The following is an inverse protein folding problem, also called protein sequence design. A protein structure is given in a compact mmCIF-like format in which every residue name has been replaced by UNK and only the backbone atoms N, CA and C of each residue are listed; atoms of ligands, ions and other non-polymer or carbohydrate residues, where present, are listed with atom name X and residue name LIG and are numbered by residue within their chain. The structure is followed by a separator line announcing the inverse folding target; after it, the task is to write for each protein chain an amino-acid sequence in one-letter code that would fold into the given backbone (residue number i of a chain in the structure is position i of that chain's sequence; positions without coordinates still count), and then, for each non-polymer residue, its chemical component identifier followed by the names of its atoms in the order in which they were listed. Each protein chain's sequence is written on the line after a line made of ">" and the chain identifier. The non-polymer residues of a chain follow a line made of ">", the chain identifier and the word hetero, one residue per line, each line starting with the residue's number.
data_IF_352684003723
#
_entry.id   IF_352684003723
#
_cell.length_a   1.000
_cell.length_b   1.000
_cell.length_c   1.000
_cell.angle_alpha   90.00
_cell.angle_beta   90.00
_cell.angle_gamma   90.00
#
_symmetry.space_group_name_H-M   'P 1'
#
loop_
_entity.id
_entity.type
_entity.pdbx_description
1 polymer ?
#
# COMPACT_ATOMS: atom_id res chain seq x y z
N UNK A 1 -18.01 8.41 -13.20
CA UNK A 1 -18.30 7.91 -11.56
C UNK A 1 -17.68 6.70 -11.52
N UNK A 2 -16.52 6.73 -10.99
CA UNK A 2 -16.25 5.31 -10.66
C UNK A 2 -16.46 5.15 -9.03
N UNK A 3 -17.37 4.38 -8.88
CA UNK A 3 -17.54 4.09 -7.80
C UNK A 3 -16.61 3.54 -6.50
N UNK A 4 -16.92 3.73 -5.73
CA UNK A 4 -16.30 3.44 -4.37
C UNK A 4 -16.26 2.03 -4.77
N UNK A 5 -15.44 1.18 -4.74
CA UNK A 5 -15.34 -0.42 -4.81
C UNK A 5 -14.93 -0.84 -2.92
N UNK A 6 -16.21 -0.40 -1.85
CA UNK A 6 -15.75 -0.95 -0.69
C UNK A 6 -15.72 -2.10 -0.68
N UNK A 7 -15.15 -3.52 -0.79
CA UNK A 7 -14.75 -4.38 -0.27
C UNK A 7 -14.93 -4.75 0.61
N UNK A 8 -15.90 -5.47 1.05
CA UNK A 8 -16.24 -5.65 2.60
C UNK A 8 -15.43 -6.82 2.67
N UNK A 9 -14.17 -6.52 3.33
CA UNK A 9 -13.25 -7.76 4.20
C UNK A 9 -13.66 -7.08 5.52
N UNK A 10 -13.85 -8.51 5.91
CA UNK A 10 -14.28 -8.27 8.13
C UNK A 10 -12.55 -8.11 8.02
N UNK A 11 -13.00 -7.22 9.30
CA UNK A 11 -11.37 -6.77 9.88
C UNK A 11 -11.03 -8.35 10.81
N UNK A 12 -10.22 -9.22 10.11
CA UNK A 12 -9.24 -9.97 10.37
C UNK A 12 -8.31 -9.52 12.04
N UNK A 13 -8.95 -9.23 12.79
CA UNK A 13 -8.30 -8.74 14.21
C UNK A 13 -6.51 -8.72 14.10
N UNK A 14 -6.08 -8.04 13.52
CA UNK A 14 -4.88 -7.54 12.83
C UNK A 14 -3.83 -7.88 13.73
N UNK A 15 -3.10 -8.92 12.97
CA UNK A 15 -1.96 -9.57 14.07
C UNK A 15 -1.13 -9.60 15.23
N UNK A 16 -1.61 -8.10 15.56
CA UNK A 16 -0.86 -6.75 16.37
C UNK A 16 -1.76 -6.90 17.65
N UNK A 17 -2.98 -6.71 17.63
CA UNK A 17 -3.77 -6.46 18.64
C UNK A 17 -4.20 -7.52 19.64
N UNK A 18 -4.14 -8.45 19.27
CA UNK A 18 -4.60 -9.63 20.58
C UNK A 18 -3.60 -9.73 21.90
N UNK A 19 -2.23 -9.48 21.47
CA UNK A 19 -1.79 -9.36 22.93
C UNK A 19 -1.80 -8.45 23.55
N UNK A 20 -2.49 -7.17 23.80
CA UNK A 20 -2.63 -6.23 24.70
C UNK A 20 -3.39 -6.53 24.79
N UNK A 21 -5.03 -6.45 24.23
CA UNK A 21 -5.71 -7.04 24.53
C UNK A 21 -6.18 -8.14 25.64
N UNK A 22 -5.14 -9.31 25.75
CA UNK A 22 -5.28 -10.63 26.37
C UNK A 22 -4.21 -10.10 27.51
N UNK A 23 -3.89 -9.67 27.94
CA UNK A 23 -2.86 -9.33 28.76
C UNK A 23 -4.17 -8.91 30.51
N UNK A 24 -4.04 -9.59 31.70
CA UNK A 24 -4.67 -9.11 32.44
C UNK A 24 -3.86 -8.15 33.46
N UNK A 25 -3.10 -8.20 33.31
CA UNK A 25 -1.95 -7.34 34.55
C UNK A 25 -2.14 -5.84 33.88
N UNK A 26 -2.75 -5.69 32.41
CA UNK A 26 -2.47 -4.08 31.84
C UNK A 26 -4.17 -3.61 32.15
N UNK A 27 -5.02 -4.31 31.74
CA UNK A 27 -6.66 -4.28 31.53
C UNK A 27 -7.48 -5.00 32.11
N UNK A 28 -8.24 -4.05 32.83
CA UNK A 28 -9.09 -5.33 34.06
C UNK A 28 -10.70 -5.55 32.83
N UNK A 29 -11.36 -5.87 33.17
CA UNK A 29 -12.63 -6.53 32.05
C UNK A 29 -13.37 -5.36 31.52
N UNK A 30 -13.83 -4.59 32.25
CA UNK A 30 -13.79 -3.34 31.70
C UNK A 30 -13.72 -2.95 31.10
N UNK A 31 -12.39 -2.28 30.74
CA UNK A 31 -12.00 -1.71 29.71
C UNK A 31 -11.51 -2.34 28.87
N UNK A 32 -10.97 -3.76 29.05
CA UNK A 32 -11.27 -4.71 28.04
C UNK A 32 -12.24 -4.74 26.75
N UNK A 33 -13.28 -4.69 27.54
CA UNK A 33 -14.78 -4.49 26.97
C UNK A 33 -14.98 -2.92 26.02
N UNK A 34 -14.57 -2.23 26.97
CA UNK A 34 -14.50 -0.45 25.94
C UNK A 34 -13.44 -0.51 25.23
N UNK A 35 -12.49 -1.21 25.08
CA UNK A 35 -11.48 -1.23 24.01
C UNK A 35 -11.73 -1.51 22.80
N UNK A 36 -12.32 -3.09 23.09
CA UNK A 36 -12.92 -4.08 21.88
C UNK A 36 -13.94 -3.01 21.25
N UNK A 37 -15.15 -2.47 22.40
CA UNK A 37 -15.98 -1.98 21.41
C UNK A 37 -15.41 -0.46 20.78
N UNK A 38 -14.44 0.32 21.14
CA UNK A 38 -14.08 1.43 20.44
C UNK A 38 -13.23 1.44 19.07
N UNK A 39 -11.96 -0.48 19.47
CA UNK A 39 -11.77 -0.73 18.09
C UNK A 39 -12.54 -0.93 16.78
N UNK A 40 -14.02 -1.91 17.46
CA UNK A 40 -15.08 -2.52 16.29
C UNK A 40 -15.40 -1.02 16.27
N UNK A 41 -15.61 -0.15 16.62
CA UNK A 41 -16.66 1.51 16.28
C UNK A 41 -15.41 1.73 14.67
N UNK A 42 -14.57 1.93 15.39
CA UNK A 42 -13.34 2.63 14.02
C UNK A 42 -12.63 1.77 13.11
N UNK A 43 -13.24 0.34 13.37
CA UNK A 43 -12.51 -0.59 12.26
C UNK A 43 -12.32 -0.32 11.18
N UNK A 44 -12.72 0.67 10.09
CA UNK A 44 -12.41 1.04 9.43
C UNK A 44 -11.94 2.29 8.84
N UNK A 45 -11.02 3.02 9.78
CA UNK A 45 -9.81 3.64 10.19
C UNK A 45 -8.50 2.81 10.10
N UNK A 46 -8.21 1.76 10.70
CA UNK A 46 -6.92 1.33 10.48
C UNK A 46 -7.43 0.14 9.35
N UNK A 47 -5.71 -0.11 8.45
CA UNK A 47 -6.09 -1.30 7.53
C UNK A 47 -5.56 -2.36 7.68
N UNK A 48 -6.25 -3.80 7.10
CA UNK A 48 -6.64 -4.69 7.81
C UNK A 48 -5.47 -5.44 7.11
N UNK A 49 -5.02 -4.96 6.10
CA UNK A 49 -4.14 -5.97 5.49
C UNK A 49 -3.08 -4.75 4.24
N UNK A 50 -2.49 -5.24 3.88
CA UNK A 50 -1.00 -4.67 3.33
C UNK A 50 -2.46 -3.93 1.67
N UNK A 51 -2.94 -4.70 1.06
CA UNK A 51 -3.96 -4.22 -0.08
C UNK A 51 -4.62 -3.03 0.14
N UNK A 52 -5.05 -3.18 1.76
CA UNK A 52 -5.90 -2.35 2.00
C UNK A 52 -4.93 -0.85 2.24
N UNK A 53 -5.21 -0.18 0.77
CA UNK A 53 -4.51 1.18 0.67
C UNK A 53 -5.54 1.79 0.54
N UNK A 54 -4.96 3.04 1.58
CA UNK A 54 -6.87 4.15 1.24
C UNK A 54 -6.55 5.02 0.11
N UNK A 55 -7.52 5.61 -0.20
CA UNK A 55 -7.42 6.54 -0.95
C UNK A 55 -8.18 7.92 -0.97
N UNK A 56 -7.80 9.08 -1.50
CA UNK A 56 -8.42 10.28 -0.93
C UNK A 56 -8.65 10.71 -1.92
N UNK A 57 -10.22 10.81 -2.39
CA UNK A 57 -10.56 11.61 -3.65
C UNK A 57 -11.04 13.40 -3.64
N UNK A 58 -10.50 13.77 -2.75
CA UNK A 58 -10.87 15.07 -2.55
C UNK A 58 -9.95 16.23 -3.06
N UNK A 59 -8.85 15.93 -3.93
CA UNK A 59 -7.39 16.72 -4.86
C UNK A 59 -6.91 15.78 -5.82
N UNK A 60 -7.11 16.30 -6.75
CA UNK A 60 -6.32 15.63 -7.76
C UNK A 60 -4.84 16.50 -8.25
N UNK A 61 -3.86 15.73 -7.98
CA UNK A 61 -2.58 17.12 -8.06
C UNK A 61 -2.05 16.51 -9.65
N UNK A 62 -2.07 17.98 -10.17
CA UNK A 62 -1.26 18.37 -11.21
C UNK A 62 0.36 18.69 -11.15
N UNK A 63 0.93 17.63 -11.35
CA UNK A 63 2.96 18.19 -11.81
C UNK A 63 3.05 19.12 -12.61
N UNK A 64 3.58 20.70 -12.50
CA UNK A 64 3.71 21.14 -13.74
C UNK A 64 4.86 21.37 -14.18
N UNK A 65 5.85 20.36 -15.08
CA UNK A 65 6.42 20.31 -15.67
C UNK A 65 7.21 21.47 -16.69
N UNK A 66 6.70 22.12 -16.59
CA UNK A 66 6.77 23.54 -17.42
C UNK A 66 7.53 23.36 -18.74
N UNK A 67 8.73 24.09 -18.90
CA UNK A 67 8.74 24.27 -20.53
C UNK A 67 9.99 22.76 -20.84
N UNK A 68 10.33 21.99 -19.63
CA UNK A 68 11.13 21.14 -19.39
C UNK A 68 11.04 19.95 -20.86
N UNK A 69 11.82 19.42 -21.28
CA UNK A 69 12.17 18.27 -22.51
C UNK A 69 11.94 17.22 -21.51
N UNK A 70 10.59 16.09 -22.63
CA UNK A 70 10.67 14.68 -21.32
C UNK A 70 11.84 13.88 -21.52
N UNK A 71 12.37 13.40 -20.36
CA UNK A 71 13.79 12.51 -20.27
C UNK A 71 13.48 11.20 -20.23
N UNK A 72 13.54 10.39 -21.25
CA UNK A 72 13.51 9.41 -21.63
C UNK A 72 14.44 8.34 -20.94
N UNK A 73 14.46 7.82 -19.46
CA UNK A 73 15.16 7.04 -18.79
C UNK A 73 15.36 5.39 -19.56
N UNK A 74 16.45 4.54 -19.74
CA UNK A 74 16.71 3.68 -20.02
C UNK A 74 16.14 2.86 -19.07
N UNK A 75 15.39 1.79 -19.44
CA UNK A 75 14.96 0.65 -18.60
C UNK A 75 16.46 -0.39 -18.45
N UNK A 76 16.89 -0.60 -16.68
CA UNK A 76 17.61 -1.14 -17.21
C UNK A 76 17.10 -2.85 -16.67
N UNK A 77 18.04 -3.93 -17.02
CA UNK A 77 17.76 -5.09 -17.13
C UNK A 77 17.74 -5.79 -16.17
N UNK A 78 16.18 -6.30 -15.73
CA UNK A 78 16.37 -7.02 -14.06
C UNK A 78 17.01 -8.45 -14.35
N UNK A 79 17.40 -8.69 -13.14
CA UNK A 79 18.33 -10.06 -13.29
C UNK A 79 17.17 -11.40 -13.08
N UNK A 80 17.41 -11.93 -13.77
CA UNK A 80 16.52 -13.40 -14.48
C UNK A 80 15.76 -13.73 -12.71
N UNK A 81 16.41 -13.92 -11.84
CA UNK A 81 16.10 -14.37 -10.29
C UNK A 81 15.36 -13.04 -9.55
N UNK A 82 15.22 -12.55 -10.52
CA UNK A 82 14.39 -10.76 -9.53
C UNK A 82 13.24 -10.42 -10.79
N UNK A 83 12.85 -11.12 -12.13
CA UNK A 83 11.82 -10.57 -13.15
C UNK A 83 10.51 -11.18 -12.05
N UNK A 84 10.64 -12.25 -12.02
CA UNK A 84 9.06 -13.25 -11.04
C UNK A 84 8.92 -12.29 -10.27
N UNK A 85 9.28 -11.95 -9.10
CA UNK A 85 9.38 -11.28 -8.01
C UNK A 85 8.82 -9.74 -8.50
N UNK A 86 9.24 -8.82 -9.35
CA UNK A 86 9.05 -7.52 -9.78
C UNK A 86 7.97 -7.61 -10.44
N UNK A 87 7.30 -8.87 -11.41
CA UNK A 87 5.95 -8.84 -11.95
C UNK A 87 4.93 -9.35 -11.21
N UNK A 88 5.09 -9.87 -9.47
CA UNK A 88 4.03 -10.28 -9.20
C UNK A 88 4.05 -8.88 -8.26
N UNK A 89 4.90 -8.46 -7.91
CA UNK A 89 4.45 -7.18 -7.16
C UNK A 89 3.79 -5.76 -8.32
N UNK A 90 4.42 -6.03 -9.62
CA UNK A 90 3.52 -4.83 -10.69
C UNK A 90 2.15 -5.35 -10.41
N UNK A 91 1.67 -6.55 -10.92
CA UNK A 91 0.49 -7.39 -10.81
C UNK A 91 -0.29 -6.88 -9.53
N UNK A 92 0.15 -7.15 -8.38
CA UNK A 92 0.07 -6.76 -6.93
C UNK A 92 -1.07 -5.16 -7.04
N UNK A 93 0.45 -4.22 -7.25
CA UNK A 93 -0.39 -3.26 -7.75
C UNK A 93 -1.29 -2.31 -8.60
N UNK A 94 -1.76 -3.10 -9.74
CA UNK A 94 -2.72 -3.19 -10.57
C UNK A 94 -3.66 -3.50 -9.97
N UNK A 95 -3.87 -4.44 -9.15
CA UNK A 95 -4.80 -5.34 -9.10
C UNK A 95 -5.38 -4.95 -7.92
N UNK A 96 -4.52 -3.92 -6.78
CA UNK A 96 -4.99 -3.00 -5.70
C UNK A 96 -5.68 -1.11 -6.46
N UNK A 97 -5.39 -1.43 -7.73
CA UNK A 97 -5.41 -0.14 -8.49
C UNK A 97 -4.70 1.30 -8.16
N UNK A 98 -3.36 1.26 -7.51
CA UNK A 98 -2.60 1.73 -7.29
C UNK A 98 -1.79 1.65 -8.38
N UNK A 99 -1.85 1.70 -9.62
CA UNK A 99 -0.97 1.78 -10.81
C UNK A 99 -1.73 1.33 -11.94
N UNK A 100 -1.71 2.44 -13.17
CA UNK A 100 -2.33 1.77 -14.63
C UNK A 100 -1.60 1.78 -15.75
N UNK A 101 -2.12 1.14 -16.64
CA UNK A 101 -1.20 1.13 -17.93
C UNK A 101 -1.51 2.86 -18.69
N UNK A 102 -0.24 2.80 -18.89
CA UNK A 102 -0.10 4.51 -19.20
C UNK A 102 1.15 4.75 -20.42
N UNK A 103 0.30 5.26 -21.55
CA UNK A 103 1.56 5.45 -22.88
C UNK A 103 2.30 6.86 -22.63
N UNK A 104 3.34 7.09 -22.31
CA UNK A 104 3.93 8.48 -22.35
C UNK A 104 5.35 8.32 -22.55
N UNK A 105 5.85 9.27 -23.07
CA UNK A 105 7.98 9.26 -23.09
C UNK A 105 8.16 9.20 -21.33
N UNK A 106 7.42 9.17 -20.64
CA UNK A 106 8.44 9.09 -19.26
C UNK A 106 7.97 8.21 -19.20
N UNK A 107 9.37 6.83 -18.61
CA UNK A 107 9.38 5.49 -18.51
C UNK A 107 10.62 5.32 -17.29
N UNK A 108 10.15 5.64 -16.04
CA UNK A 108 11.07 5.69 -15.46
C UNK A 108 11.58 3.88 -14.77
N UNK A 109 13.27 3.60 -14.96
CA UNK A 109 13.76 2.53 -14.67
C UNK A 109 12.66 1.59 -13.35
N UNK A 110 12.39 0.63 -12.89
CA UNK A 110 12.19 0.29 -11.86
C UNK A 110 12.88 -0.44 -11.31
N UNK A 111 13.73 -0.32 -10.05
CA UNK A 111 14.22 -0.56 -8.79
C UNK A 111 13.99 -1.68 -7.62
N UNK A 112 14.24 -2.54 -7.45
CA UNK A 112 13.91 -3.74 -6.17
C UNK A 112 14.57 -3.29 -5.73
N UNK A 113 14.12 -2.85 -4.42
CA UNK A 113 14.69 -2.66 -3.00
C UNK A 113 14.28 -3.27 -1.57
N UNK A 114 15.51 -4.62 -1.33
CA UNK A 114 15.27 -4.91 -0.06
C UNK A 114 14.91 -3.92 1.55
N UNK A 115 14.12 -3.80 1.62
CA UNK A 115 14.24 -3.31 3.17
C UNK A 115 14.24 -4.62 5.00
N UNK A 116 15.25 -4.32 5.65
CA UNK A 116 15.46 -4.50 6.55
C UNK A 116 14.19 -4.82 7.26
N UNK A 117 13.62 -5.35 8.05
CA UNK A 117 11.98 -5.63 8.14
C UNK A 117 11.28 -5.90 7.51
N UNK A 118 10.34 -6.98 7.17
CA UNK A 118 9.39 -7.53 6.62
C UNK A 118 9.90 -7.44 4.82
N UNK A 119 9.48 -8.32 4.42
CA UNK A 119 9.73 -9.35 2.97
C UNK A 119 9.15 -8.77 1.92
N UNK A 120 8.82 -7.20 1.71
CA UNK A 120 8.07 -6.33 0.60
C UNK A 120 9.07 -5.43 0.16
N UNK A 121 9.77 -6.17 -1.01
CA UNK A 121 10.73 -5.32 -1.86
C UNK A 121 9.78 -3.88 -2.48
N UNK A 122 9.89 -2.95 -1.93
CA UNK A 122 9.26 -2.11 -2.69
C UNK A 122 9.86 -1.23 -4.30
N UNK A 123 8.87 -1.23 -4.98
CA UNK A 123 9.44 -0.93 -6.44
C UNK A 123 9.11 0.78 -6.42
N UNK A 124 9.78 1.64 -6.09
CA UNK A 124 10.13 3.12 -6.11
C UNK A 124 11.37 3.32 -7.43
N UNK A 125 10.78 4.45 -8.19
CA UNK A 125 11.53 5.17 -8.81
C UNK A 125 10.91 6.91 -8.70
N UNK A 126 11.69 8.18 -7.81
CA UNK A 126 11.33 9.26 -8.14
C UNK A 126 12.56 10.23 -8.05
N UNK A 127 13.30 9.70 -8.64
CA UNK A 127 14.51 10.99 -9.03
C UNK A 127 14.61 11.34 -10.77
N UNK A 128 14.10 12.61 -10.71
CA UNK A 128 14.71 13.24 -12.10
C UNK A 128 15.82 13.73 -11.99
#
# INVERSE_FOLDING_TARGET
>A
MVGIVVRPQEFSEAQHLPSILENPEILNEEQRRAVRKLLKQFQNLFSACAADVGRCNMTQHRISTGNNPTIKQYTRRLLLARKEEADLLVNEMVENGTIEESSGPWVPPIVLIKRDMDQHDSVLNTRN
#
